data_IF_052991496969
#
_entry.id   IF_052991496969
#
_cell.length_a   1.000
_cell.length_b   1.000
_cell.length_c   1.000
_cell.angle_alpha   90.00
_cell.angle_beta   90.00
_cell.angle_gamma   90.00
#
_symmetry.space_group_name_H-M   'P 1'
#
loop_
_entity.id
_entity.type
_entity.pdbx_description
1 polymer ?
#
# COMPACT_ATOMS: atom_id res chain seq x y z
N UNK A 1 28.51 38.39 21.56
CA UNK A 1 27.29 37.62 21.32
C UNK A 1 28.34 36.39 21.31
N UNK A 2 27.94 35.25 22.31
CA UNK A 2 27.87 34.10 21.88
C UNK A 2 27.68 33.60 20.85
N UNK A 3 28.29 32.54 19.98
CA UNK A 3 28.08 32.02 18.69
C UNK A 3 26.84 30.96 18.81
N UNK A 4 25.75 31.50 19.02
CA UNK A 4 24.60 30.41 19.06
C UNK A 4 24.55 28.73 18.67
N UNK A 5 24.34 27.96 19.64
CA UNK A 5 23.93 27.03 19.05
C UNK A 5 22.32 27.28 18.99
N UNK A 6 22.21 27.23 17.41
CA UNK A 6 20.33 27.43 17.29
C UNK A 6 20.16 26.20 17.67
N UNK A 7 18.94 26.01 19.26
CA UNK A 7 18.56 24.93 18.89
C UNK A 7 17.79 24.31 17.72
N UNK A 8 18.06 22.84 17.78
CA UNK A 8 17.01 22.37 16.73
C UNK A 8 16.28 21.82 17.06
N UNK A 9 15.19 22.69 17.09
CA UNK A 9 13.34 22.76 17.99
C UNK A 9 12.30 22.52 16.22
N UNK A 10 11.86 21.25 16.71
CA UNK A 10 10.36 20.72 16.54
C UNK A 10 9.26 21.33 16.85
N UNK A 11 8.55 22.42 15.90
CA UNK A 11 7.19 22.89 16.67
C UNK A 11 6.34 22.10 15.51
N UNK A 12 5.36 21.57 16.33
CA UNK A 12 3.97 20.90 15.90
C UNK A 12 2.88 21.65 16.35
N UNK A 13 1.53 21.82 15.49
CA UNK A 13 0.31 21.96 15.76
C UNK A 13 0.01 23.53 16.78
N UNK A 14 0.58 24.46 16.35
CA UNK A 14 0.66 25.81 16.95
C UNK A 14 -0.87 26.82 16.49
N UNK A 15 -1.70 27.17 17.79
CA UNK A 15 -2.65 27.97 17.67
C UNK A 15 -2.38 29.00 18.65
N UNK A 16 -3.14 30.32 17.91
CA UNK A 16 -2.70 31.15 19.02
C UNK A 16 -4.24 31.85 18.59
N UNK A 17 -4.92 31.93 19.86
CA UNK A 17 -6.26 32.63 20.24
C UNK A 17 -6.14 33.81 21.07
N UNK A 18 -7.06 34.83 20.51
CA UNK A 18 -7.06 36.20 21.25
C UNK A 18 -7.84 36.38 21.77
N UNK A 19 -8.07 37.17 22.83
CA UNK A 19 -8.85 37.55 23.78
C UNK A 19 -9.94 36.78 24.21
N UNK A 20 -9.23 35.04 24.71
CA UNK A 20 -9.96 34.06 25.25
C UNK A 20 -9.06 32.79 25.67
N UNK A 21 -9.03 33.11 26.63
CA UNK A 21 -7.97 31.62 27.75
C UNK A 21 -8.61 30.46 26.87
N UNK A 22 -8.08 29.49 26.45
CA UNK A 22 -8.58 28.62 25.85
C UNK A 22 -8.45 27.48 27.41
N UNK A 23 -7.31 27.34 27.86
CA UNK A 23 -6.55 26.42 28.98
C UNK A 23 -6.91 27.50 30.58
N UNK A 24 -8.21 27.19 31.35
CA UNK A 24 -7.91 27.84 32.88
C UNK A 24 -7.37 27.41 34.00
N UNK A 25 -6.67 26.07 33.59
CA UNK A 25 -6.45 24.60 35.33
C UNK A 25 -5.39 24.21 34.32
N UNK A 26 -5.25 22.91 34.72
CA UNK A 26 -4.48 22.01 34.18
C UNK A 26 -5.02 21.40 33.37
N UNK A 27 -4.81 20.87 32.29
CA UNK A 27 -4.85 20.23 30.80
C UNK A 27 -4.16 19.09 30.70
N UNK A 28 -4.55 18.05 29.62
CA UNK A 28 -4.03 16.59 29.21
C UNK A 28 -3.54 17.76 27.82
N UNK A 29 -2.11 17.73 27.31
CA UNK A 29 -1.79 17.84 26.20
C UNK A 29 -2.47 17.04 24.74
N UNK A 30 -3.18 17.75 23.73
CA UNK A 30 -3.88 16.79 22.72
C UNK A 30 -3.25 15.80 22.19
N UNK A 31 -4.28 14.75 22.22
CA UNK A 31 -3.74 13.49 21.26
C UNK A 31 -3.90 13.69 19.78
N UNK A 32 -4.81 14.63 19.56
CA UNK A 32 -5.21 15.40 17.87
C UNK A 32 -4.82 16.22 17.51
N UNK A 33 -4.58 16.98 16.11
CA UNK A 33 -4.30 17.84 15.65
C UNK A 33 -5.30 18.93 16.17
N UNK A 34 -5.07 20.36 16.19
CA UNK A 34 -5.66 20.84 17.18
C UNK A 34 -6.82 21.66 16.02
N UNK A 35 -7.89 22.00 16.09
CA UNK A 35 -9.09 22.69 15.50
C UNK A 35 -9.17 23.79 15.53
N UNK A 36 -9.92 24.40 14.31
CA UNK A 36 -9.71 26.13 14.80
C UNK A 36 -11.09 26.39 15.64
N UNK A 37 -11.01 27.10 16.63
CA UNK A 37 -11.94 27.43 17.14
C UNK A 37 -12.27 28.95 17.41
N UNK A 38 -13.10 29.77 17.96
CA UNK A 38 -13.58 30.99 17.79
C UNK A 38 -12.36 31.38 18.32
N UNK A 39 -12.37 33.27 18.00
CA UNK A 39 -11.18 33.79 17.67
C UNK A 39 -9.39 33.29 17.71
N UNK A 40 -9.42 32.27 17.64
CA UNK A 40 -8.16 31.97 16.16
C UNK A 40 -7.74 32.77 15.52
N UNK A 41 -6.31 32.80 15.97
CA UNK A 41 -5.41 33.79 14.53
C UNK A 41 -4.69 32.97 13.98
N UNK A 42 -3.97 32.24 14.53
CA UNK A 42 -3.03 31.30 13.92
C UNK A 42 -3.24 30.38 14.02
N UNK A 43 -3.60 29.27 13.17
CA UNK A 43 -3.12 27.64 13.10
C UNK A 43 -2.71 26.71 11.93
N UNK A 44 -1.47 26.70 12.24
CA UNK A 44 -0.12 26.38 11.51
C UNK A 44 0.39 24.97 12.23
N UNK A 45 1.68 24.83 11.52
CA UNK A 45 2.56 23.44 11.96
C UNK A 45 1.92 22.27 12.05
N UNK A 46 0.51 22.00 11.27
CA UNK A 46 -0.47 20.56 11.46
C UNK A 46 -0.10 19.69 9.94
N UNK A 47 1.50 20.14 9.15
CA UNK A 47 0.95 19.20 7.91
C UNK A 47 2.81 18.91 7.92
N UNK A 48 3.25 18.02 7.97
CA UNK A 48 4.69 17.52 7.15
C UNK A 48 5.13 17.78 5.48
N UNK A 49 4.14 18.44 5.25
CA UNK A 49 4.32 19.01 3.31
C UNK A 49 5.09 20.24 3.32
N UNK A 50 4.61 20.95 4.06
CA UNK A 50 4.97 23.19 3.53
C UNK A 50 5.15 23.23 5.02
N UNK A 51 6.21 23.91 5.62
CA UNK A 51 6.11 24.72 6.78
C UNK A 51 5.38 26.37 6.55
N UNK A 52 5.28 26.84 5.75
CA UNK A 52 4.41 27.97 5.41
C UNK A 52 2.86 27.49 5.10
N UNK A 53 2.67 26.07 5.33
CA UNK A 53 0.63 26.31 5.55
C UNK A 53 0.13 25.93 6.89
N UNK A 54 -0.92 26.78 6.56
CA UNK A 54 -1.62 27.26 7.93
C UNK A 54 -3.15 27.04 7.41
N UNK A 55 -4.09 26.39 8.71
CA UNK A 55 -5.37 26.32 8.56
C UNK A 55 -5.70 27.63 8.56
N UNK A 56 -5.48 28.62 9.68
CA UNK A 56 -5.68 29.90 9.97
C UNK A 56 -4.39 30.70 10.19
N UNK A 57 -4.20 32.09 9.43
CA UNK A 57 -3.35 33.10 9.59
C UNK A 57 -3.68 34.19 9.05
N UNK A 58 -3.29 35.01 9.54
CA UNK A 58 -4.26 36.48 10.02
C UNK A 58 -3.12 36.94 8.06
N UNK A 59 -2.48 36.39 7.50
CA UNK A 59 -1.85 36.55 6.37
C UNK A 59 -0.72 35.87 5.83
N UNK A 60 0.45 35.79 4.94
CA UNK A 60 0.98 35.01 3.99
C UNK A 60 2.01 34.71 5.26
N UNK A 61 2.40 33.00 5.44
CA UNK A 61 3.90 32.61 6.57
C UNK A 61 4.67 32.38 5.28
N UNK A 62 6.10 33.21 5.70
CA UNK A 62 7.61 33.00 4.83
C UNK A 62 8.01 32.20 5.90
N UNK A 63 8.80 31.17 5.35
CA UNK A 63 10.32 30.38 6.11
C UNK A 63 11.36 31.59 5.65
N UNK A 64 11.42 31.24 6.99
CA UNK A 64 13.24 31.77 7.21
C UNK A 64 13.98 31.67 8.01
N UNK A 65 15.48 31.27 7.58
CA UNK A 65 16.84 30.76 8.12
C UNK A 65 16.14 28.93 8.20
N UNK A 66 16.23 28.58 6.96
CA UNK A 66 16.17 27.33 7.17
C UNK A 66 15.30 26.45 7.46
N UNK A 67 13.96 26.88 8.04
CA UNK A 67 13.00 26.01 8.38
C UNK A 67 12.37 25.53 7.62
N UNK A 68 11.98 24.14 7.64
CA UNK A 68 11.25 22.96 6.87
C UNK A 68 10.37 22.32 7.33
N UNK A 69 9.49 21.72 6.79
CA UNK A 69 8.60 20.90 7.33
C UNK A 69 9.36 19.48 7.08
N UNK A 70 9.25 18.95 8.68
CA UNK A 70 9.63 17.50 8.79
C UNK A 70 8.80 16.72 9.23
N UNK A 71 9.14 15.51 9.30
CA UNK A 71 8.31 13.83 8.99
C UNK A 71 8.11 13.88 10.77
N UNK A 72 8.80 14.23 11.54
CA UNK A 72 8.18 14.41 13.04
C UNK A 72 7.22 15.45 13.24
N UNK A 73 6.09 14.11 13.45
CA UNK A 73 4.46 14.82 14.03
C UNK A 73 4.22 14.16 15.52
N UNK A 74 3.66 14.36 16.40
CA UNK A 74 3.77 14.16 17.61
C UNK A 74 2.35 13.31 17.78
N UNK A 75 1.07 13.67 16.71
CA UNK A 75 0.10 12.93 16.35
C UNK A 75 0.42 12.28 15.18
N UNK A 76 1.48 11.08 15.08
CA UNK A 76 1.45 9.76 14.37
C UNK A 76 0.37 10.17 12.96
N UNK A 77 1.41 9.66 11.93
CA UNK A 77 1.34 9.74 10.38
C UNK A 77 0.65 8.24 10.66
N UNK A 78 -0.12 7.93 11.47
CA UNK A 78 -1.11 6.47 11.69
C UNK A 78 -2.29 6.83 11.55
N UNK A 79 -3.22 6.33 10.63
CA UNK A 79 -4.56 5.74 10.43
C UNK A 79 -4.82 4.65 10.25
N UNK A 80 -6.48 4.02 10.60
CA UNK A 80 -6.73 2.99 10.60
C UNK A 80 -8.52 2.76 9.98
N UNK A 81 -8.72 2.24 9.14
CA UNK A 81 -10.41 1.56 9.06
C UNK A 81 -10.81 3.55 9.40
N UNK A 82 -10.60 4.32 8.43
CA UNK A 82 -11.15 5.52 8.32
C UNK A 82 -10.60 6.87 9.31
N UNK A 83 -10.41 6.19 10.71
CA UNK A 83 -9.21 7.32 11.88
C UNK A 83 -8.21 7.56 11.89
N UNK A 84 -8.27 8.88 11.46
CA UNK A 84 -6.69 9.32 11.75
C UNK A 84 -5.97 9.59 13.06
N UNK A 85 -4.59 10.22 12.99
CA UNK A 85 -3.86 10.73 13.92
C UNK A 85 -3.95 9.92 15.11
N UNK A 86 -3.49 8.65 14.91
CA UNK A 86 -3.13 7.57 16.22
C UNK A 86 -2.28 7.14 16.48
N UNK A 87 -1.41 6.96 17.69
CA UNK A 87 -0.48 6.22 17.64
C UNK A 87 -0.52 5.22 17.17
N UNK A 88 0.64 4.06 16.75
CA UNK A 88 2.09 2.94 16.39
C UNK A 88 0.59 2.09 17.29
N UNK A 89 0.58 1.80 18.45
CA UNK A 89 -0.49 0.86 19.16
C UNK A 89 -1.54 0.91 19.38
N UNK A 90 -2.29 2.32 19.00
CA UNK A 90 -3.68 2.29 18.56
C UNK A 90 -4.39 1.74 17.68
N UNK A 91 -2.93 1.59 16.49
CA UNK A 91 -3.63 1.60 14.89
C UNK A 91 -3.19 -0.42 15.01
N UNK A 92 -2.66 -0.99 16.40
CA UNK A 92 -3.10 -2.05 16.74
C UNK A 92 -1.59 -2.94 16.41
N UNK A 93 -0.47 -2.04 16.08
CA UNK A 93 1.17 -2.08 15.50
C UNK A 93 1.66 -2.43 16.81
N UNK A 94 1.82 -3.35 17.29
CA UNK A 94 2.38 -4.04 18.67
C UNK A 94 3.85 -4.63 18.52
N UNK A 95 3.95 -5.06 17.32
CA UNK A 95 5.13 -5.94 16.88
C UNK A 95 5.91 -5.42 15.82
N UNK A 96 7.33 -5.77 15.79
CA UNK A 96 8.36 -5.46 14.94
C UNK A 96 9.66 -4.91 15.38
N UNK A 97 10.29 -5.53 15.11
CA UNK A 97 11.87 -5.31 15.27
C UNK A 97 12.04 -3.34 15.33
N UNK A 98 11.54 -3.27 13.77
CA UNK A 98 11.57 -1.83 13.24
C UNK A 98 10.72 -1.05 13.92
N UNK A 99 10.28 0.03 14.19
CA UNK A 99 9.45 0.92 14.47
C UNK A 99 9.04 1.75 12.79
N UNK A 100 7.64 1.50 12.56
CA UNK A 100 7.10 2.28 11.88
C UNK A 100 6.99 3.65 11.74
N UNK A 101 7.52 4.70 10.82
CA UNK A 101 6.82 6.06 10.58
C UNK A 101 6.30 6.83 10.09
N UNK A 102 4.98 5.81 9.71
CA UNK A 102 3.49 5.81 9.83
C UNK A 102 2.58 4.84 9.11
N UNK A 103 1.52 4.74 9.29
CA UNK A 103 0.72 3.61 8.45
C UNK A 103 -0.83 4.19 7.83
N UNK A 104 -1.00 3.43 6.86
CA UNK A 104 -2.70 3.99 6.18
C UNK A 104 -3.23 2.26 6.27
N UNK A 105 -4.41 1.82 7.38
CA UNK A 105 -4.40 0.68 7.40
C UNK A 105 -6.47 1.09 6.99
N UNK A 106 -6.63 -0.23 6.35
CA UNK A 106 -8.00 -0.36 6.22
C UNK A 106 -7.88 -2.00 6.54
N UNK A 107 -8.48 -2.42 7.53
CA UNK A 107 -8.51 -3.90 7.76
C UNK A 107 -9.99 -4.64 6.60
N UNK A 108 -10.97 -3.96 6.35
CA UNK A 108 -12.26 -4.16 5.62
C UNK A 108 -11.61 -4.55 4.27
N UNK A 109 -10.59 -3.66 3.69
CA UNK A 109 -10.44 -3.87 2.39
C UNK A 109 -9.16 -5.33 2.67
N UNK A 110 -8.79 -5.61 3.74
CA UNK A 110 -7.09 -6.15 3.54
C UNK A 110 -6.24 -5.25 3.17
N UNK A 111 -6.19 -4.28 3.05
CA UNK A 111 -4.68 -3.14 2.88
C UNK A 111 -3.91 -2.70 3.22
N UNK A 112 -2.88 -2.44 3.81
CA UNK A 112 -2.05 -0.96 4.16
C UNK A 112 -0.78 -0.91 3.67
N UNK A 113 -0.94 0.35 3.93
CA UNK A 113 0.34 1.22 3.86
C UNK A 113 1.14 1.59 4.97
N UNK A 114 2.26 1.03 4.89
CA UNK A 114 3.38 1.11 6.04
C UNK A 114 4.64 1.56 5.41
N UNK A 115 5.04 2.75 6.78
CA UNK A 115 6.42 3.39 6.36
C UNK A 115 7.42 2.89 7.29
N UNK A 116 8.83 2.53 7.21
CA UNK A 116 9.99 2.49 8.01
C UNK A 116 11.09 2.88 7.74
N UNK A 117 11.91 2.88 8.60
CA UNK A 117 13.58 3.08 8.51
C UNK A 117 14.05 1.73 8.38
N UNK A 118 14.34 0.99 7.53
CA UNK A 118 15.81 -0.50 7.31
C UNK A 118 16.87 -0.24 8.61
N UNK A 119 17.41 -1.43 8.86
CA UNK A 119 18.60 -1.20 9.08
C UNK A 119 19.22 -2.54 8.78
N UNK A 120 20.48 -2.85 9.40
CA UNK A 120 21.45 -3.61 9.09
C UNK A 120 21.13 -4.89 9.63
N UNK A 121 20.38 -5.43 10.46
CA UNK A 121 19.80 -6.88 11.21
C UNK A 121 19.34 -7.61 10.19
N UNK A 122 20.09 -8.67 9.65
CA UNK A 122 18.95 -9.28 8.61
C UNK A 122 17.58 -10.17 9.40
N UNK A 123 17.56 -10.19 10.43
CA UNK A 123 16.20 -10.74 11.08
C UNK A 123 15.47 -9.57 11.63
N UNK A 124 15.58 -8.33 11.31
CA UNK A 124 14.33 -7.34 11.16
C UNK A 124 13.29 -7.60 10.46
N UNK A 125 12.07 -6.76 11.33
CA UNK A 125 10.58 -7.12 11.01
C UNK A 125 9.98 -5.58 10.90
N UNK A 126 8.85 -5.76 10.37
CA UNK A 126 7.99 -4.46 10.44
C UNK A 126 6.70 -5.14 10.52
N UNK A 127 5.78 -4.32 11.51
CA UNK A 127 4.48 -4.42 11.22
C UNK A 127 3.71 -4.10 10.03
N UNK A 128 2.49 -4.42 10.04
CA UNK A 128 1.89 -4.33 9.02
C UNK A 128 0.42 -3.68 8.88
N UNK A 129 -0.15 -3.50 10.29
CA UNK A 129 -1.55 -3.79 11.24
C UNK A 129 -2.82 -4.08 10.58
N UNK A 130 -2.92 -5.00 9.69
CA UNK A 130 -3.65 -6.29 9.01
C UNK A 130 -3.94 -7.22 9.64
N UNK A 131 -5.27 -7.94 9.78
CA UNK A 131 -6.18 -8.82 10.51
C UNK A 131 -5.44 -10.13 10.42
N UNK A 132 -4.88 -10.28 9.59
CA UNK A 132 -4.32 -11.57 8.76
C UNK A 132 -2.33 -11.23 8.15
N UNK A 133 -1.87 -12.33 7.83
CA UNK A 133 -0.56 -12.23 7.23
C UNK A 133 -1.01 -11.60 5.65
N UNK A 134 -0.27 -10.70 4.97
CA UNK A 134 -0.30 -10.50 3.50
C UNK A 134 0.10 -11.80 2.74
N UNK A 135 -0.94 -12.30 1.85
CA UNK A 135 -0.35 -12.79 0.93
C UNK A 135 0.82 -11.97 -0.16
N UNK A 136 0.26 -10.87 -0.73
CA UNK A 136 1.48 -10.15 -1.83
C UNK A 136 1.67 -8.85 -0.88
N UNK A 137 2.76 -8.33 -0.82
CA UNK A 137 3.24 -6.51 -1.03
C UNK A 137 4.06 -6.59 -1.40
N UNK A 138 3.99 -4.74 -1.68
CA UNK A 138 5.26 -4.19 -2.62
C UNK A 138 6.31 -3.74 -1.62
N UNK A 139 7.27 -3.81 -2.17
CA UNK A 139 8.22 -2.96 -0.88
C UNK A 139 9.00 -1.91 -2.13
N UNK A 140 9.82 -0.93 -1.82
CA UNK A 140 10.16 0.30 -2.41
C UNK A 140 10.88 1.34 -1.18
N UNK A 141 12.21 1.19 -1.72
CA UNK A 141 13.27 2.29 -1.44
C UNK A 141 12.62 3.84 -1.77
N UNK A 142 12.27 4.86 -0.55
CA UNK A 142 12.18 6.09 -1.15
C UNK A 142 13.62 6.79 -0.79
N UNK A 143 14.59 6.90 -0.79
CA UNK A 143 15.64 7.45 -0.76
C UNK A 143 17.00 6.83 -1.92
N UNK A 144 16.61 5.34 -2.24
CA UNK A 144 17.73 5.00 -3.34
C UNK A 144 16.81 4.27 -4.78
N UNK A 145 17.68 4.38 -5.69
CA UNK A 145 17.08 3.91 -7.19
C UNK A 145 16.72 2.47 -7.33
N UNK A 146 16.57 1.85 -6.24
CA UNK A 146 15.69 -0.10 -6.27
C UNK A 146 14.57 -0.32 -6.95
N UNK A 147 14.61 -1.53 -7.68
CA UNK A 147 13.49 -1.81 -8.14
C UNK A 147 12.50 -1.89 -6.94
N UNK A 148 11.40 -1.94 -7.61
CA UNK A 148 10.44 -2.33 -6.80
C UNK A 148 9.82 -4.03 -6.50
N UNK A 149 10.05 -4.21 -5.17
CA UNK A 149 10.40 -6.00 -5.26
C UNK A 149 8.69 -6.07 -4.80
N UNK A 150 7.85 -7.32 -5.15
CA UNK A 150 7.45 -7.45 -4.99
C UNK A 150 7.15 -8.91 -4.18
N UNK A 151 7.03 -9.31 -3.41
CA UNK A 151 6.58 -10.19 -2.32
C UNK A 151 5.82 -10.72 -2.13
N UNK A 152 5.59 -12.07 -1.62
CA UNK A 152 4.27 -12.89 -2.22
C UNK A 152 4.62 -14.57 -1.37
N UNK A 153 3.58 -15.43 -1.14
CA UNK A 153 3.68 -16.98 -0.73
C UNK A 153 2.45 -17.68 -1.23
N UNK A 154 1.68 -16.84 -2.33
CA UNK A 154 0.36 -17.47 -3.40
C UNK A 154 0.79 -18.85 -4.40
N UNK A 155 1.72 -18.42 -4.67
CA UNK A 155 2.35 -19.38 -5.68
C UNK A 155 2.59 -20.95 -5.68
N UNK A 156 3.41 -21.27 -4.33
CA UNK A 156 3.29 -22.31 -3.59
C UNK A 156 3.47 -22.39 -2.21
N UNK A 157 3.15 -21.60 -1.53
CA UNK A 157 3.36 -21.13 -0.07
C UNK A 157 4.90 -20.71 0.21
N UNK A 158 5.39 -20.92 -0.60
CA UNK A 158 7.40 -20.28 -0.29
C UNK A 158 7.30 -19.10 -0.50
N UNK A 159 7.99 -17.99 0.07
CA UNK A 159 8.10 -16.96 0.67
C UNK A 159 9.38 -16.42 -0.59
N UNK A 160 8.36 -15.67 -1.90
CA UNK A 160 9.14 -15.61 -2.78
C UNK A 160 8.96 -14.36 -3.20
N UNK A 161 9.73 -13.55 -4.23
CA UNK A 161 9.72 -12.14 -4.54
C UNK A 161 10.27 -12.04 -6.56
N UNK A 162 9.30 -10.84 -6.68
CA UNK A 162 9.90 -10.70 -8.13
C UNK A 162 10.30 -9.22 -8.05
N UNK A 163 10.19 -8.65 -9.28
CA UNK A 163 10.40 -6.98 -9.45
C UNK A 163 9.44 -6.40 -10.25
N UNK A 164 8.66 -5.40 -9.62
CA UNK A 164 7.55 -4.65 -10.59
C UNK A 164 7.90 -4.24 -12.04
N UNK A 165 8.72 -3.49 -12.04
CA UNK A 165 9.13 -2.92 -12.89
C UNK A 165 10.12 -3.48 -13.99
N UNK A 166 10.67 -5.21 -13.77
CA UNK A 166 11.22 -5.56 -14.41
C UNK A 166 10.46 -6.95 -15.14
N UNK A 167 10.82 -7.78 -16.28
CA UNK A 167 10.57 -8.91 -16.39
C UNK A 167 11.35 -9.94 -16.15
N UNK A 168 12.17 -9.91 -15.24
CA UNK A 168 13.03 -10.97 -14.42
C UNK A 168 12.16 -11.88 -13.71
N UNK A 169 12.54 -13.42 -13.72
CA UNK A 169 12.00 -14.32 -12.99
C UNK A 169 12.08 -14.46 -11.83
N UNK A 170 11.39 -15.50 -11.18
CA UNK A 170 11.29 -15.46 -9.51
C UNK A 170 12.98 -15.54 -9.01
N UNK A 171 12.61 -15.17 -7.54
CA UNK A 171 13.55 -15.05 -6.68
C UNK A 171 13.09 -15.69 -5.34
N UNK A 172 14.13 -16.21 -4.81
CA UNK A 172 13.82 -17.16 -3.30
C UNK A 172 14.18 -16.27 -2.28
N UNK A 173 12.83 -15.57 -1.32
CA UNK A 173 13.22 -14.93 -0.03
C UNK A 173 14.24 -16.18 0.90
N UNK A 174 14.79 -15.83 1.33
CA UNK A 174 15.55 -16.48 2.51
C UNK A 174 14.91 -16.21 4.21
N UNK A 175 14.08 -15.21 3.98
CA UNK A 175 13.16 -14.45 4.97
C UNK A 175 12.30 -15.53 5.55
N UNK A 176 11.82 -15.51 7.15
CA UNK A 176 10.66 -16.16 7.39
C UNK A 176 9.43 -15.58 6.77
N UNK A 177 8.26 -16.62 6.73
CA UNK A 177 7.13 -16.00 6.08
C UNK A 177 7.11 -14.84 7.08
N UNK A 178 5.53 -14.02 6.23
CA UNK A 178 5.00 -13.22 6.60
C UNK A 178 4.11 -14.24 8.02
N UNK A 179 3.90 -13.43 8.97
CA UNK A 179 2.78 -13.95 10.22
C UNK A 179 1.90 -12.63 10.09
N UNK A 180 0.68 -13.17 11.16
CA UNK A 180 -0.57 -11.89 10.90
C UNK A 180 -0.14 -10.67 11.57
N UNK A 181 1.22 -10.35 12.28
CA UNK A 181 1.33 -9.07 12.65
C UNK A 181 2.65 -8.28 11.92
N UNK A 182 3.76 -8.93 11.60
CA UNK A 182 4.87 -8.58 11.21
C UNK A 182 5.26 -9.25 9.53
N UNK A 183 6.37 -8.54 9.18
CA UNK A 183 6.64 -9.16 7.80
C UNK A 183 8.36 -9.46 7.88
N UNK A 184 8.59 -10.62 7.95
CA UNK A 184 10.20 -10.53 7.77
C UNK A 184 10.89 -9.96 6.83
N UNK A 185 11.48 -8.33 6.76
CA UNK A 185 12.36 -8.25 5.87
C UNK A 185 12.08 -6.48 6.08
N UNK A 186 13.29 -6.25 7.03
CA UNK A 186 13.82 -4.81 7.21
C UNK A 186 14.93 -4.81 7.27
N UNK A 187 15.48 -5.10 6.30
CA UNK A 187 17.27 -5.00 6.59
C UNK A 187 17.66 -4.63 5.56
N UNK A 188 17.50 -3.50 5.41
CA UNK A 188 17.34 -2.39 4.33
C UNK A 188 18.67 -1.14 4.86
N UNK A 189 19.54 -1.17 4.95
CA UNK A 189 20.15 -0.50 6.02
C UNK A 189 19.80 1.52 5.93
N UNK A 190 19.81 1.62 7.24
CA UNK A 190 19.07 3.05 7.14
C UNK A 190 18.32 3.94 6.17
N UNK A 191 17.69 2.64 5.35
CA UNK A 191 16.82 3.41 4.11
C UNK A 191 15.30 3.48 4.32
N UNK A 192 14.95 4.61 4.29
CA UNK A 192 13.33 5.25 4.67
C UNK A 192 12.54 4.18 3.41
N UNK A 193 11.77 3.02 3.72
CA UNK A 193 11.12 2.28 3.26
C UNK A 193 9.81 2.50 3.14
N UNK A 194 9.17 2.02 1.82
CA UNK A 194 7.57 1.99 2.32
C UNK A 194 7.08 0.69 1.86
N UNK A 195 5.65 -0.11 2.00
CA UNK A 195 5.16 -0.73 1.62
C UNK A 195 4.06 -1.18 1.23
N UNK A 196 3.44 -1.76 0.78
CA UNK A 196 1.84 -1.40 0.65
C UNK A 196 1.56 -2.84 0.50
N UNK A 197 0.74 -3.72 1.57
CA UNK A 197 0.76 -5.05 1.55
C UNK A 197 -0.89 -5.08 1.40
N UNK A 198 -1.29 -6.64 1.34
CA UNK A 198 -2.54 -6.79 0.90
C UNK A 198 -2.79 -8.13 1.42
N UNK A 199 -4.02 -8.63 1.35
CA UNK A 199 -4.59 -9.89 1.93
C UNK A 199 -5.80 -10.25 1.31
N UNK A 200 -6.51 -11.52 0.74
CA UNK A 200 -7.88 -11.66 0.31
C UNK A 200 -8.38 -11.73 1.19
N UNK A 201 -9.58 -10.74 0.74
CA UNK A 201 -10.68 -10.46 1.02
C UNK A 201 -12.05 -11.45 0.59
N UNK A 202 -13.18 -12.05 0.57
CA UNK A 202 -13.79 -12.74 -0.14
C UNK A 202 -14.64 -11.40 -0.94
N UNK A 203 -15.36 -11.61 -1.78
CA UNK A 203 -16.08 -10.98 -2.95
C UNK A 203 -15.42 -9.61 -3.40
N UNK A 204 -14.12 -9.05 -2.41
CA UNK A 204 -13.75 -7.31 -2.72
C UNK A 204 -12.43 -7.68 -3.25
N UNK A 205 -11.63 -9.06 -2.91
CA UNK A 205 -9.97 -8.67 -3.65
C UNK A 205 -9.73 -10.42 -3.53
N UNK A 206 -8.89 -10.95 -4.51
CA UNK A 206 -8.36 -12.14 -4.28
C UNK A 206 -6.80 -12.53 -5.00
N UNK A 207 -5.91 -12.77 -4.06
CA UNK A 207 -4.38 -12.88 -4.19
C UNK A 207 -4.36 -14.33 -4.35
N UNK A 208 -3.96 -14.88 -5.64
CA UNK A 208 -4.01 -16.37 -5.93
C UNK A 208 -2.65 -16.71 -7.08
N UNK A 209 -2.67 -18.20 -7.22
CA UNK A 209 -1.98 -18.59 -8.32
C UNK A 209 -3.06 -19.47 -9.50
N UNK A 210 -2.48 -19.90 -10.21
CA UNK A 210 -3.05 -20.95 -11.37
C UNK A 210 -2.06 -21.41 -12.31
N UNK A 211 -2.04 -22.79 -12.77
CA UNK A 211 -1.79 -23.19 -13.88
C UNK A 211 -2.30 -22.72 -14.93
N UNK A 212 -1.35 -22.58 -16.21
CA UNK A 212 -1.91 -22.65 -17.35
C UNK A 212 -1.94 -23.75 -18.25
N UNK A 213 -2.74 -23.74 -19.34
CA UNK A 213 -3.31 -24.99 -20.01
C UNK A 213 -2.86 -24.66 -21.57
N UNK A 214 -2.45 -24.06 -21.70
CA UNK A 214 -1.41 -23.73 -23.14
C UNK A 214 -2.75 -23.75 -24.32
N UNK A 215 -4.28 -23.72 -23.66
CA UNK A 215 -4.90 -23.64 -24.70
C UNK A 215 -5.58 -22.13 -25.20
N UNK A 216 -6.56 -22.07 -26.22
CA UNK A 216 -7.44 -20.88 -26.34
C UNK A 216 -8.51 -20.97 -25.47
N UNK A 217 -9.42 -22.56 -25.54
CA UNK A 217 -10.30 -22.72 -24.49
C UNK A 217 -9.42 -22.59 -23.12
N UNK A 218 -9.04 -21.66 -22.55
CA UNK A 218 -7.86 -21.47 -21.06
C UNK A 218 -8.26 -22.02 -20.01
N UNK A 219 -7.42 -21.52 -19.01
CA UNK A 219 -8.73 -21.71 -17.43
C UNK A 219 -9.19 -20.77 -16.91
N UNK A 220 -10.34 -21.20 -16.56
CA UNK A 220 -11.11 -20.28 -15.57
C UNK A 220 -10.52 -20.45 -13.96
N UNK A 221 -10.20 -19.05 -13.67
CA UNK A 221 -9.78 -19.00 -12.61
C UNK A 221 -10.91 -18.51 -11.73
N UNK A 222 -11.38 -18.96 -10.81
CA UNK A 222 -12.27 -18.51 -9.87
C UNK A 222 -11.61 -17.39 -8.71
N UNK A 223 -12.61 -16.28 -8.72
CA UNK A 223 -12.05 -15.08 -7.51
C UNK A 223 -13.32 -14.78 -6.42
N UNK A 224 -14.93 -15.98 -6.76
CA UNK A 224 -15.63 -15.18 -6.06
C UNK A 224 -16.57 -14.37 -6.17
N UNK A 225 -16.22 -13.20 -6.95
CA UNK A 225 -16.54 -12.08 -7.60
C UNK A 225 -16.23 -12.14 -9.12
N UNK A 226 -16.74 -11.35 -9.97
CA UNK A 226 -16.74 -10.35 -11.26
C UNK A 226 -15.42 -9.34 -10.97
N UNK A 227 -14.39 -9.64 -11.53
CA UNK A 227 -13.00 -8.84 -11.75
C UNK A 227 -13.46 -7.32 -12.32
N UNK A 228 -13.00 -6.10 -11.65
CA UNK A 228 -12.69 -4.64 -12.60
C UNK A 228 -11.16 -5.26 -12.82
N UNK A 229 -10.46 -5.27 -11.71
CA UNK A 229 -8.92 -5.49 -12.18
C UNK A 229 -8.45 -6.45 -11.87
N UNK A 230 -7.44 -6.95 -12.84
CA UNK A 230 -6.66 -8.25 -12.69
C UNK A 230 -5.02 -7.74 -12.71
N UNK A 231 -3.88 -7.57 -11.93
CA UNK A 231 -2.50 -7.74 -12.11
C UNK A 231 -2.27 -9.32 -12.61
N UNK A 232 -1.80 -9.38 -13.10
CA UNK A 232 -0.60 -10.84 -13.60
C UNK A 232 0.79 -10.81 -13.84
N UNK A 233 1.23 -12.32 -13.17
CA UNK A 233 2.68 -12.32 -13.58
C UNK A 233 3.05 -13.96 -13.49
N UNK A 234 3.43 -14.49 -15.17
CA UNK A 234 4.29 -16.04 -14.75
C UNK A 234 5.54 -15.75 -13.70
N UNK A 235 4.84 -17.11 -12.70
CA UNK A 235 5.61 -17.16 -11.81
C UNK A 235 6.96 -17.87 -12.37
N UNK A 236 7.34 -18.74 -13.21
CA UNK A 236 8.27 -19.60 -13.21
C UNK A 236 8.54 -19.17 -14.69
N UNK A 237 9.98 -19.23 -14.52
CA UNK A 237 10.95 -18.99 -16.14
C UNK A 237 11.27 -17.11 -15.93
N UNK A 238 11.84 -16.67 -16.50
CA UNK A 238 11.95 -15.30 -17.21
C UNK A 238 11.34 -14.78 -18.39
N UNK A 239 11.39 -13.48 -18.66
CA UNK A 239 10.88 -13.10 -19.73
C UNK A 239 9.70 -12.39 -20.26
N UNK A 240 8.73 -12.63 -19.00
CA UNK A 240 7.71 -12.41 -19.27
C UNK A 240 7.20 -10.91 -18.53
N UNK A 241 6.11 -10.25 -19.11
CA UNK A 241 5.67 -8.97 -18.44
C UNK A 241 4.63 -8.57 -17.49
N UNK A 242 4.73 -7.64 -16.49
CA UNK A 242 3.50 -7.85 -15.88
C UNK A 242 2.39 -7.35 -16.49
N UNK A 243 0.80 -8.24 -16.25
CA UNK A 243 -0.06 -7.54 -17.35
C UNK A 243 -0.83 -7.00 -16.18
N UNK A 244 -1.49 -5.97 -16.90
CA UNK A 244 -2.72 -5.35 -16.41
C UNK A 244 -4.09 -5.43 -17.36
N UNK A 245 -5.35 -6.11 -16.46
CA UNK A 245 -6.11 -6.02 -17.29
C UNK A 245 -7.25 -5.39 -16.31
N UNK A 246 -8.32 -4.49 -17.15
CA UNK A 246 -9.50 -3.36 -16.57
C UNK A 246 -10.55 -4.38 -17.02
N UNK A 247 -11.80 -3.79 -16.47
CA UNK A 247 -13.13 -3.75 -17.31
C UNK A 247 -13.61 -2.05 -17.63
N UNK A 248 -12.68 -1.11 -17.83
CA UNK A 248 -13.27 0.01 -18.01
C UNK A 248 -12.61 0.39 -19.30
N UNK A 249 -11.37 -0.09 -20.03
CA UNK A 249 -10.74 0.11 -21.27
C UNK A 249 -11.56 -0.86 -21.86
N UNK A 250 -12.06 -2.09 -21.74
CA UNK A 250 -12.71 -2.82 -22.74
C UNK A 250 -13.66 -3.47 -21.93
N UNK A 251 -15.14 -3.21 -21.95
CA UNK A 251 -15.83 -3.86 -21.56
C UNK A 251 -17.13 -5.21 -21.91
N UNK A 252 -16.66 -5.38 -22.97
CA UNK A 252 -16.67 -7.08 -23.77
C UNK A 252 -15.78 -7.70 -23.47
N UNK A 253 -16.02 -8.91 -23.50
CA UNK A 253 -15.74 -10.20 -23.49
C UNK A 253 -15.30 -10.79 -25.07
N UNK A 254 -14.05 -10.74 -25.07
CA UNK A 254 -13.45 -11.32 -24.71
C UNK A 254 -12.65 -9.30 -24.17
N UNK A 255 -11.88 -9.32 -22.99
CA UNK A 255 -11.24 -8.24 -22.65
C UNK A 255 -9.55 -8.91 -23.39
N UNK A 256 -9.25 -8.37 -24.60
CA UNK A 256 -7.72 -7.70 -25.59
C UNK A 256 -6.88 -6.97 -25.14
N UNK A 257 -7.34 -6.06 -24.27
CA UNK A 257 -6.36 -5.03 -24.22
C UNK A 257 -5.63 -4.71 -22.70
N UNK A 258 -4.15 -4.95 -22.78
CA UNK A 258 -3.31 -5.36 -21.80
C UNK A 258 -2.46 -4.26 -21.65
N UNK A 259 -1.89 -3.56 -21.07
CA UNK A 259 -0.39 -2.78 -20.18
C UNK A 259 0.10 -3.55 -19.64
N UNK A 260 1.48 -2.82 -19.70
CA UNK A 260 2.48 -3.69 -18.93
C UNK A 260 3.21 -2.54 -18.06
N UNK A 261 2.99 -2.52 -16.91
CA UNK A 261 3.51 -1.65 -15.74
C UNK A 261 5.08 -1.88 -15.39
N UNK A 262 5.76 -3.02 -16.07
CA UNK A 262 7.18 -2.70 -16.25
C UNK A 262 8.09 -2.21 -17.58
N UNK A 263 6.61 -1.26 -18.38
CA UNK A 263 7.42 -1.06 -19.67
C UNK A 263 6.59 0.05 -20.02
N UNK A 264 7.77 0.92 -20.64
CA UNK A 264 7.07 2.27 -21.64
C UNK A 264 5.82 1.97 -22.88
N UNK A 265 6.14 0.74 -22.84
CA UNK A 265 5.00 0.42 -24.19
C UNK A 265 3.52 0.96 -24.08
N UNK A 266 2.74 1.84 -25.62
CA UNK A 266 1.93 1.28 -25.27
C UNK A 266 1.06 0.17 -25.63
N UNK A 267 -0.10 0.59 -25.10
CA UNK A 267 -1.36 -0.86 -24.66
C UNK A 267 -1.15 -1.81 -26.03
N UNK A 268 -1.01 -2.95 -26.10
CA UNK A 268 -0.73 -4.58 -26.29
C UNK A 268 -2.62 -4.78 -26.91
N UNK A 269 -2.65 -5.05 -27.87
CA UNK A 269 -4.05 -6.33 -28.25
C UNK A 269 -3.38 -7.45 -28.61
N UNK A 270 -4.49 -8.58 -27.88
CA UNK A 270 -4.38 -9.76 -27.93
C UNK A 270 -4.68 -10.62 -26.33
N UNK A 271 -4.21 -12.28 -26.41
CA UNK A 271 -4.00 -12.85 -25.25
C UNK A 271 -5.82 -12.27 -24.45
N UNK A 272 -6.67 -12.49 -24.86
CA UNK A 272 -7.85 -12.20 -24.19
C UNK A 272 -7.94 -13.17 -23.57
N UNK A 273 -9.07 -12.42 -21.77
CA UNK A 273 -9.41 -12.96 -21.17
C UNK A 273 -10.82 -12.58 -21.03
N UNK A 274 -11.40 -13.64 -20.48
CA UNK A 274 -13.09 -12.81 -20.18
C UNK A 274 -13.33 -12.67 -18.61
N UNK A 275 -14.13 -11.88 -18.47
CA UNK A 275 -14.61 -11.32 -17.06
C UNK A 275 -16.09 -11.87 -16.41
N UNK A 276 -15.83 -12.97 -15.81
CA UNK A 276 -17.63 -13.55 -15.35
C UNK A 276 -17.69 -12.93 -13.90
N UNK A 277 -18.92 -13.29 -13.56
CA UNK A 277 -18.87 -12.82 -12.20
C UNK A 277 -18.89 -14.11 -10.82
N UNK A 278 -17.92 -14.17 -11.18
CA UNK A 278 -17.59 -14.94 -10.24
C UNK A 278 -15.89 -15.59 -10.51
N UNK A 279 -15.39 -14.83 -11.72
CA UNK A 279 -13.83 -14.94 -11.74
C UNK A 279 -13.45 -14.39 -13.21
N UNK A 280 -12.33 -15.16 -13.78
CA UNK A 280 -11.96 -14.46 -15.10
C UNK A 280 -11.57 -15.85 -15.90
N UNK A 281 -11.53 -16.07 -16.96
CA UNK A 281 -11.07 -17.23 -17.82
C UNK A 281 -10.49 -16.61 -18.99
N UNK A 282 -8.87 -17.54 -19.05
CA UNK A 282 -7.74 -17.02 -20.36
C UNK A 282 -8.66 -17.54 -21.79
N UNK A 283 -8.39 -16.17 -22.75
CA UNK A 283 -8.80 -17.24 -23.86
C UNK A 283 -7.83 -17.12 -24.91
N UNK A 284 -6.69 -17.52 -24.67
CA UNK A 284 -5.58 -17.50 -25.40
C UNK A 284 -5.01 -18.68 -25.07
N UNK A 285 -3.61 -19.10 -26.10
CA UNK A 285 -2.50 -19.84 -25.28
C UNK A 285 -1.51 -18.90 -25.24
N UNK A 286 -1.13 -17.97 -24.79
CA UNK A 286 0.23 -16.85 -24.96
C UNK A 286 0.60 -17.19 -24.05
N UNK A 287 2.02 -16.87 -23.91
CA UNK A 287 3.48 -17.08 -22.70
C UNK A 287 3.30 -15.90 -21.73
N UNK A 288 2.47 -15.12 -22.32
CA UNK A 288 2.11 -13.79 -21.28
C UNK A 288 1.10 -14.40 -20.12
N UNK A 289 0.15 -14.88 -20.25
CA UNK A 289 -0.72 -15.54 -19.46
C UNK A 289 -1.26 -17.16 -19.03
N UNK A 290 -1.00 -17.71 -20.45
CA UNK A 290 -1.46 -19.87 -20.40
C UNK A 290 -0.73 -20.11 -21.09
N UNK A 291 0.62 -20.30 -20.80
CA UNK A 291 1.41 -21.41 -21.28
C UNK A 291 1.25 -22.77 -20.38
N UNK A 292 1.28 -23.98 -21.24
CA UNK A 292 1.22 -25.10 -20.53
C UNK A 292 2.03 -25.20 -19.46
N UNK A 293 1.22 -25.59 -18.19
CA UNK A 293 1.80 -26.14 -16.70
C UNK A 293 2.90 -25.11 -16.07
N UNK A 294 2.59 -24.07 -16.94
CA UNK A 294 3.39 -22.80 -15.96
C UNK A 294 2.44 -22.11 -14.93
N UNK A 295 3.10 -21.69 -13.83
CA UNK A 295 2.47 -20.93 -12.66
C UNK A 295 2.46 -19.39 -13.03
N UNK A 296 1.28 -18.69 -13.04
CA UNK A 296 1.39 -17.55 -12.79
C UNK A 296 0.87 -16.62 -11.34
N UNK A 297 0.98 -16.12 -10.52
CA UNK A 297 0.13 -15.43 -9.74
C UNK A 297 -0.60 -14.33 -10.02
N UNK A 298 -1.64 -13.83 -9.63
CA UNK A 298 -2.32 -12.45 -9.78
C UNK A 298 -2.90 -11.97 -8.36
N UNK A 299 -3.14 -10.55 -8.92
CA UNK A 299 -3.96 -9.62 -7.98
C UNK A 299 -5.64 -9.45 -8.59
N UNK A 300 -6.64 -9.94 -8.15
CA UNK A 300 -7.90 -9.49 -9.03
C UNK A 300 -8.63 -8.18 -7.91
N UNK A 301 -9.19 -7.48 -8.40
CA UNK A 301 -10.08 -6.47 -7.27
C UNK A 301 -11.42 -6.42 -7.99
N UNK A 302 -12.70 -6.59 -7.38
CA UNK A 302 -14.34 -6.91 -7.39
C UNK A 302 -14.55 -5.26 -7.94
N UNK A 303 -15.51 -5.59 -9.28
CA UNK A 303 -16.45 -4.66 -10.03
C UNK A 303 -16.88 -3.56 -8.84
N UNK A 304 -17.81 -4.44 -8.03
CA UNK A 304 -18.56 -3.89 -7.42
C UNK A 304 -18.41 -4.85 -5.98
N UNK A 305 -18.10 -4.16 -5.10
CA UNK A 305 -17.64 -4.95 -3.57
C UNK A 305 -18.90 -4.63 -2.71
N UNK A 306 -20.66 -5.30 -3.43
CA UNK A 306 -21.63 -5.02 -2.80
C UNK A 306 -21.43 -5.91 -1.31
N UNK A 307 -21.60 -5.47 -0.29
CA UNK A 307 -22.32 -6.43 0.74
C UNK A 307 -23.49 -6.34 1.06
N UNK A 308 -24.21 -7.45 0.51
CA UNK A 308 -25.48 -8.30 1.09
C UNK A 308 -26.18 -7.39 2.58
N UNK A 309 -27.48 -7.48 2.66
CA UNK A 309 -27.87 -6.73 4.05
C UNK A 309 -27.82 -7.77 4.84
N UNK A 310 -26.94 -9.22 4.86
CA UNK A 310 -26.53 -10.20 5.98
C UNK A 310 -24.81 -10.15 5.74
N UNK A 311 -24.27 -9.03 5.00
CA UNK A 311 -22.90 -9.60 5.51
C UNK A 311 -21.92 -10.62 4.39
N UNK A 312 -23.03 -11.00 3.36
CA UNK A 312 -22.43 -11.51 2.00
C UNK A 312 -22.11 -10.47 0.66
N UNK A 313 -21.10 -10.59 -0.13
CA UNK A 313 -21.24 -9.91 -1.02
C UNK A 313 -22.21 -10.79 -2.06
N UNK A 314 -23.09 -9.43 -2.64
CA UNK A 314 -24.01 -10.03 -3.70
C UNK A 314 -22.77 -10.14 -4.96
N UNK A 315 -23.18 -11.38 -5.97
CA UNK A 315 -22.28 -11.88 -7.33
C UNK A 315 -22.90 -10.73 -8.14
N UNK A 316 -22.56 -10.21 -8.31
CA UNK A 316 -22.90 -9.06 -9.71
C UNK A 316 -23.09 -9.89 -10.66
N UNK A 317 -24.59 -9.82 -11.82
CA UNK A 317 -24.95 -10.54 -12.70
C UNK A 317 -24.06 -9.67 -13.90
#
# INVERSE_FOLDING_TARGET
GASGQDPKVVISNLRIVKGTSVYTSNFTPPTSPLTNITNTKLLCCQTIRNATEAAVSPGSITSNGGCHATSLNPFDAFSKDGVGYMSASDAGITNGTQPLTGASINTKAGFSIVSYCGNSDGNSTFGHGLSQAPEIFFLKSRDNTEEWRVYYTIADGSYDFMYLNTAGAVNHSGYALPTSTVINKADDPNEKMIAYCWHSVPGYSKMGSYYGNGATDGKFVYTGFKPAFVLLKRHTDSSNYWEIRDNSRVTNNPNNERLFPNTNDTKSVGEGIDFFSNGFKLRNSGTGSNSNDKVYIYMAFADQPLTTQYGTQSNGE
#
